data_IF_597700947123
#
_entry.id   IF_597700947123
#
_cell.length_a   1.000
_cell.length_b   1.000
_cell.length_c   1.000
_cell.angle_alpha   90.00
_cell.angle_beta   90.00
_cell.angle_gamma   90.00
#
_symmetry.space_group_name_H-M   'P 1'
#
loop_
_entity.id
_entity.type
_entity.pdbx_description
1 polymer ?
#
# COMPACT_ATOMS: atom_id res chain seq x y z
N UNK A 1 22.39 24.75 -7.24
CA UNK A 1 21.23 24.26 -6.63
C UNK A 1 20.98 24.56 -5.12
N UNK A 2 20.84 25.56 -4.19
CA UNK A 2 20.53 25.86 -2.89
C UNK A 2 19.57 25.42 -2.50
N UNK A 3 19.26 24.92 -1.26
CA UNK A 3 18.38 24.33 -0.55
C UNK A 3 18.39 25.55 0.40
N UNK A 4 16.87 26.06 0.42
CA UNK A 4 16.66 26.95 1.68
C UNK A 4 15.41 26.25 2.46
N UNK A 5 16.21 26.11 3.89
CA UNK A 5 15.42 25.94 4.93
C UNK A 5 14.10 26.45 5.02
N UNK A 6 13.03 26.45 5.49
CA UNK A 6 11.94 27.43 5.80
C UNK A 6 11.90 27.09 7.49
N UNK A 7 11.94 28.33 8.69
CA UNK A 7 12.04 27.52 9.54
C UNK A 7 10.65 28.45 9.78
N UNK A 8 9.81 27.78 10.41
CA UNK A 8 8.28 28.54 11.09
C UNK A 8 8.07 28.70 12.68
N UNK A 9 8.21 30.33 11.99
CA UNK A 9 7.52 31.13 13.20
C UNK A 9 6.39 31.67 13.86
N UNK A 10 5.80 30.69 14.88
CA UNK A 10 4.55 30.85 15.50
C UNK A 10 4.77 32.42 16.33
N UNK A 11 3.63 33.30 15.52
CA UNK A 11 3.39 34.40 16.18
C UNK A 11 1.89 34.14 17.24
N UNK A 12 1.96 34.23 18.40
CA UNK A 12 1.09 34.17 19.41
C UNK A 12 -0.10 35.65 19.22
N UNK A 13 -1.23 35.98 18.68
CA UNK A 13 -1.96 36.76 18.70
C UNK A 13 -2.78 37.13 19.86
N UNK A 14 -2.38 37.76 21.24
CA UNK A 14 -3.20 38.56 22.08
C UNK A 14 -4.24 39.70 22.07
N UNK A 15 -5.43 39.10 22.23
CA UNK A 15 -6.48 39.98 22.55
C UNK A 15 -6.29 40.52 23.51
N UNK A 16 -6.62 41.69 23.63
CA UNK A 16 -7.10 42.27 25.15
C UNK A 16 -8.53 42.49 25.65
N UNK A 17 -8.10 42.12 27.06
CA UNK A 17 -9.34 42.02 27.79
C UNK A 17 -9.61 44.04 28.31
N UNK A 18 -10.67 44.09 28.32
CA UNK A 18 -11.69 45.34 29.24
C UNK A 18 -12.30 45.32 29.50
N UNK A 19 -12.74 45.59 31.06
CA UNK A 19 -13.07 45.41 32.64
C UNK A 19 -14.46 46.18 32.22
N UNK A 20 -15.58 45.64 33.67
CA UNK A 20 -16.50 46.09 34.05
C UNK A 20 -17.43 45.26 34.36
N UNK A 21 -17.36 44.85 35.68
CA UNK A 21 -18.07 44.73 36.85
C UNK A 21 -19.29 45.53 37.14
N UNK A 22 -20.51 45.53 38.23
CA UNK A 22 -21.09 44.93 39.14
C UNK A 22 -22.37 44.64 39.43
N UNK A 23 -23.05 43.86 39.56
CA UNK A 23 -23.76 43.85 40.95
C UNK A 23 -25.31 44.41 40.93
N UNK A 24 -26.35 43.21 41.14
CA UNK A 24 -27.15 43.23 42.25
C UNK A 24 -28.66 44.23 42.22
N UNK A 25 -29.72 43.75 42.75
CA UNK A 25 -30.65 43.72 43.12
C UNK A 25 -32.18 44.01 42.03
N UNK A 26 -33.19 43.52 41.95
CA UNK A 26 -34.24 43.12 43.53
C UNK A 26 -35.74 43.98 43.08
N UNK A 27 -36.69 43.42 43.14
CA UNK A 27 -37.93 43.46 43.84
C UNK A 27 -38.96 44.41 42.45
N UNK A 28 -39.62 43.62 41.93
CA UNK A 28 -41.40 43.56 42.53
C UNK A 28 -42.17 44.57 42.10
N UNK A 29 -43.15 44.31 41.85
CA UNK A 29 -44.39 45.32 41.65
C UNK A 29 -45.24 45.34 39.95
N UNK A 30 -46.27 44.40 39.97
CA UNK A 30 -47.95 44.42 39.71
C UNK A 30 -47.97 46.03 38.51
N UNK A 31 -48.75 45.14 37.54
CA UNK A 31 -49.80 45.73 37.32
C UNK A 31 -50.72 45.21 35.93
N UNK A 32 -51.36 44.27 35.69
CA UNK A 32 -52.22 43.93 34.54
C UNK A 32 -53.28 45.48 34.75
N UNK A 33 -54.69 45.69 33.44
CA UNK A 33 -54.78 44.37 33.19
C UNK A 33 -55.48 44.74 31.25
N UNK A 34 -55.36 44.49 30.16
CA UNK A 34 -57.11 43.60 29.65
C UNK A 34 -56.65 43.64 27.99
N UNK A 35 -57.59 42.93 27.58
CA UNK A 35 -58.16 42.28 27.26
C UNK A 35 -58.63 41.27 25.77
N UNK A 36 -59.45 39.82 26.52
CA UNK A 36 -60.12 39.74 24.94
C UNK A 36 -59.73 38.37 24.49
N UNK A 37 -59.63 37.21 23.69
CA UNK A 37 -61.00 36.19 23.95
C UNK A 37 -60.75 35.39 24.02
N UNK A 38 -61.69 33.83 24.54
CA UNK A 38 -62.17 32.78 24.07
C UNK A 38 -61.75 31.56 23.37
N UNK A 39 -61.54 30.38 24.19
CA UNK A 39 -62.07 29.54 24.74
C UNK A 39 -62.05 28.25 23.21
N UNK A 40 -61.75 27.54 23.03
CA UNK A 40 -62.29 26.14 23.42
C UNK A 40 -62.35 25.43 22.61
N UNK A 41 -62.42 24.37 22.63
CA UNK A 41 -61.93 22.48 23.29
C UNK A 41 -61.53 21.50 21.84
N UNK A 42 -61.11 20.45 22.36
CA UNK A 42 -60.63 19.24 21.91
C UNK A 42 -61.66 18.46 20.89
N UNK A 43 -60.91 17.60 20.22
CA UNK A 43 -61.56 16.20 20.14
C UNK A 43 -61.65 15.73 18.98
N UNK A 44 -61.01 14.64 18.31
CA UNK A 44 -61.46 13.82 17.44
C UNK A 44 -61.87 13.44 16.12
N UNK A 45 -61.24 12.32 15.81
CA UNK A 45 -61.77 11.22 13.93
C UNK A 45 -61.78 12.14 13.25
N UNK A 46 -61.29 11.52 12.30
CA UNK A 46 -61.66 10.43 11.06
C UNK A 46 -62.63 10.93 10.40
N UNK A 47 -62.12 10.02 8.84
CA UNK A 47 -63.40 9.95 7.66
C UNK A 47 -62.90 10.79 6.70
N UNK A 48 -62.90 11.20 5.25
CA UNK A 48 -63.06 9.77 4.44
C UNK A 48 -62.42 10.51 3.54
N UNK A 49 -61.95 9.04 2.39
CA UNK A 49 -61.35 9.11 1.50
C UNK A 49 -62.21 9.92 0.08
N UNK A 50 -62.52 10.19 -1.16
CA UNK A 50 -63.10 10.49 -2.36
C UNK A 50 -62.57 10.57 -3.13
N UNK A 51 -62.11 10.51 -4.04
CA UNK A 51 -61.32 10.73 -5.57
C UNK A 51 -61.98 11.57 -6.56
N UNK A 52 -61.29 12.68 -6.93
CA UNK A 52 -62.09 13.07 -8.27
C UNK A 52 -61.10 13.86 -8.91
N UNK A 53 -60.52 13.23 -9.88
CA UNK A 53 -60.84 13.16 -11.07
C UNK A 53 -60.02 14.68 -12.01
N UNK A 54 -59.11 13.90 -13.14
CA UNK A 54 -58.64 14.04 -14.00
C UNK A 54 -58.18 15.48 -15.04
N UNK A 55 -56.60 15.29 -15.32
CA UNK A 55 -55.92 16.14 -16.55
C UNK A 55 -55.67 17.17 -16.68
N UNK A 56 -54.84 17.61 -16.47
CA UNK A 56 -54.08 17.87 -18.03
C UNK A 56 -52.44 17.24 -18.37
N UNK A 57 -52.12 16.58 -19.22
CA UNK A 57 -50.58 16.12 -19.26
C UNK A 57 -49.54 17.38 -20.03
N UNK A 58 -48.38 17.02 -19.94
CA UNK A 58 -47.65 17.39 -20.88
C UNK A 58 -45.93 17.18 -20.33
N UNK A 59 -45.85 15.86 -20.57
CA UNK A 59 -44.16 15.60 -20.98
C UNK A 59 -42.93 16.47 -19.83
N UNK A 60 -42.31 15.64 -19.42
CA UNK A 60 -40.68 15.79 -19.04
C UNK A 60 -40.83 14.27 -18.14
N UNK A 61 -39.66 13.83 -19.08
CA UNK A 61 -38.99 12.33 -19.31
C UNK A 61 -38.23 12.68 -18.00
N UNK A 62 -38.76 11.87 -17.04
CA UNK A 62 -37.37 11.19 -15.96
C UNK A 62 -37.74 9.68 -16.13
N UNK A 63 -36.44 9.05 -16.27
CA UNK A 63 -36.00 7.54 -16.06
C UNK A 63 -36.72 7.20 -15.14
N UNK A 64 -37.43 6.27 -15.09
CA UNK A 64 -38.06 5.16 -13.61
C UNK A 64 -36.61 4.44 -13.38
N UNK A 65 -36.24 5.01 -12.22
CA UNK A 65 -35.45 4.42 -11.30
C UNK A 65 -36.03 2.87 -10.83
N UNK A 66 -35.66 1.92 -11.42
CA UNK A 66 -35.90 0.80 -11.25
C UNK A 66 -35.65 0.53 -9.87
N UNK A 67 -36.55 0.46 -8.62
CA UNK A 67 -36.33 0.34 -7.05
C UNK A 67 -36.33 -1.46 -7.25
N UNK A 68 -34.74 -2.23 -7.36
CA UNK A 68 -34.56 -3.00 -6.50
C UNK A 68 -35.18 -3.68 -5.26
N UNK A 69 -36.49 -3.04 -4.83
CA UNK A 69 -36.58 -3.70 -3.34
C UNK A 69 -37.75 -4.67 -3.65
N UNK A 70 -37.54 -5.61 -4.06
CA UNK A 70 -38.19 -7.07 -4.30
C UNK A 70 -37.24 -8.12 -4.02
N UNK A 71 -37.22 -8.74 -2.88
CA UNK A 71 -36.80 -10.11 -2.41
C UNK A 71 -37.25 -10.27 -0.60
N UNK A 72 -37.62 -10.44 -0.09
CA UNK A 72 -37.73 -10.48 1.47
C UNK A 72 -37.98 -12.12 1.55
N UNK A 73 -37.00 -12.49 1.88
CA UNK A 73 -36.82 -13.37 2.24
C UNK A 73 -36.60 -13.55 3.73
N UNK A 74 -37.33 -14.38 4.04
CA UNK A 74 -37.79 -14.01 6.00
C UNK A 74 -36.89 -14.52 6.33
N UNK A 75 -35.28 -13.63 6.54
CA UNK A 75 -33.94 -13.84 7.18
C UNK A 75 -33.44 -12.15 7.62
N UNK A 76 -34.35 -11.42 7.72
CA UNK A 76 -34.19 -10.31 7.93
C UNK A 76 -33.07 -9.92 8.93
N UNK A 77 -31.73 -10.88 9.37
CA UNK A 77 -30.22 -10.57 10.06
C UNK A 77 -30.35 -9.02 9.78
N UNK A 78 -30.37 -7.74 10.76
CA UNK A 78 -30.36 -6.59 10.51
C UNK A 78 -28.45 -6.63 10.61
N UNK A 79 -27.80 -7.15 9.34
CA UNK A 79 -26.55 -6.65 8.78
C UNK A 79 -26.25 -5.35 9.76
N UNK A 80 -25.71 -5.29 10.66
CA UNK A 80 -24.90 -4.25 11.53
C UNK A 80 -24.28 -4.14 10.06
N UNK A 81 -24.16 -2.52 9.92
CA UNK A 81 -22.67 -2.27 9.34
C UNK A 81 -22.01 -2.20 9.95
N UNK A 82 -21.03 -3.24 9.44
CA UNK A 82 -19.40 -3.62 10.24
C UNK A 82 -18.84 -2.90 10.01
N UNK A 83 -18.60 -1.98 11.27
CA UNK A 83 -17.55 -0.56 11.14
C UNK A 83 -16.28 -0.96 11.80
N UNK A 84 -16.12 -1.98 11.87
CA UNK A 84 -14.69 -2.80 12.11
C UNK A 84 -13.18 -2.60 11.78
N UNK A 85 -13.77 -1.11 10.82
CA UNK A 85 -12.06 -0.48 10.69
C UNK A 85 -11.64 0.00 12.00
N UNK A 86 -10.54 -0.58 12.36
CA UNK A 86 -10.17 -0.26 13.50
C UNK A 86 -8.94 0.75 13.62
N UNK A 87 -9.61 2.04 13.33
CA UNK A 87 -8.51 3.09 13.01
C UNK A 87 -7.70 2.80 13.94
N UNK A 88 -6.67 2.87 13.13
CA UNK A 88 -5.30 2.54 13.86
C UNK A 88 -5.16 3.73 14.88
N UNK A 89 -4.62 4.62 15.73
CA UNK A 89 -4.61 5.81 16.47
C UNK A 89 -3.57 6.36 15.39
N UNK A 90 -3.81 7.57 15.45
CA UNK A 90 -2.50 8.69 14.40
C UNK A 90 -1.23 8.27 15.05
N UNK A 91 -1.26 8.21 16.07
CA UNK A 91 -0.25 8.62 16.99
C UNK A 91 0.95 7.37 16.62
N UNK A 92 0.15 6.42 16.43
CA UNK A 92 1.24 5.29 16.01
C UNK A 92 2.47 5.46 14.75
N UNK A 93 1.82 6.37 13.70
CA UNK A 93 2.52 6.73 12.48
C UNK A 93 3.71 7.75 13.02
N UNK A 94 3.46 8.62 13.87
CA UNK A 94 3.92 9.78 14.43
C UNK A 94 5.61 9.34 15.08
N UNK A 95 5.54 7.78 15.86
CA UNK A 95 6.91 7.43 16.76
C UNK A 95 8.41 7.57 15.34
N UNK A 96 8.26 7.10 14.37
CA UNK A 96 8.82 7.40 13.37
C UNK A 96 9.49 8.64 12.95
N UNK A 97 10.26 8.74 13.10
CA UNK A 97 10.92 10.36 12.36
C UNK A 97 10.82 10.52 10.82
N UNK A 98 10.66 11.83 10.14
CA UNK A 98 10.35 11.51 8.70
C UNK A 98 11.66 11.46 8.06
N UNK A 99 12.46 11.49 8.38
CA UNK A 99 14.02 11.37 7.82
C UNK A 99 13.89 9.58 7.32
N UNK A 100 13.93 8.72 8.94
CA UNK A 100 13.82 7.05 8.91
C UNK A 100 13.11 6.74 7.80
N UNK A 101 11.52 7.18 7.89
CA UNK A 101 10.59 6.61 6.98
C UNK A 101 10.83 6.62 5.41
N UNK A 102 11.65 8.12 4.63
CA UNK A 102 12.54 8.32 3.59
C UNK A 102 13.25 7.49 3.71
N UNK A 103 14.38 6.46 4.61
CA UNK A 103 15.40 6.21 4.20
C UNK A 103 14.60 4.07 3.82
N UNK A 104 14.05 4.40 4.68
CA UNK A 104 13.02 2.82 4.65
C UNK A 104 12.58 2.56 2.96
N UNK A 105 11.96 3.60 2.46
CA UNK A 105 11.44 3.79 1.34
C UNK A 105 12.30 3.72 0.42
N UNK A 106 13.39 4.62 0.30
CA UNK A 106 14.55 4.38 -0.46
C UNK A 106 14.89 2.76 -0.43
N UNK A 107 15.37 2.30 0.47
CA UNK A 107 16.03 1.12 0.69
C UNK A 107 15.48 -0.08 0.29
N UNK A 108 13.38 0.11 0.67
CA UNK A 108 12.34 -0.94 -0.27
C UNK A 108 12.56 -0.86 -1.71
N UNK A 109 12.39 0.56 -2.34
CA UNK A 109 12.39 0.65 -3.74
C UNK A 109 13.55 0.40 -4.32
N UNK A 110 15.06 0.12 -3.81
CA UNK A 110 16.37 -0.54 -4.22
C UNK A 110 15.83 -1.88 -4.47
N UNK A 111 15.18 -2.35 -3.13
CA UNK A 111 15.00 -4.13 -2.75
C UNK A 111 14.12 -4.57 -4.64
N UNK A 112 13.33 -3.12 -4.40
CA UNK A 112 12.34 -3.70 -5.64
C UNK A 112 12.96 -3.77 -6.87
N UNK A 113 13.38 -2.72 -6.58
CA UNK A 113 14.39 -2.78 -8.33
C UNK A 113 15.18 -3.70 -8.48
N UNK A 114 15.94 -4.96 -7.57
CA UNK A 114 16.48 -5.79 -7.87
C UNK A 114 15.68 -6.50 -8.46
N UNK A 115 14.32 -7.31 -8.57
CA UNK A 115 13.83 -8.38 -9.24
C UNK A 115 13.66 -8.03 -10.53
N UNK A 116 12.93 -6.72 -11.11
CA UNK A 116 13.07 -6.70 -12.21
C UNK A 116 13.88 -6.43 -13.20
N UNK A 117 15.06 -5.59 -12.35
CA UNK A 117 16.24 -5.82 -13.66
C UNK A 117 17.13 -7.19 -13.82
N UNK A 118 17.13 -8.18 -13.31
CA UNK A 118 17.21 -8.95 -13.09
C UNK A 118 16.67 -9.94 -14.31
N UNK A 119 15.52 -9.67 -14.05
CA UNK A 119 14.53 -10.75 -15.27
C UNK A 119 14.91 -10.20 -16.74
N UNK A 120 15.38 -8.96 -16.83
CA UNK A 120 15.41 -8.07 -18.10
C UNK A 120 16.65 -7.87 -18.74
N UNK A 121 17.82 -8.09 -17.74
CA UNK A 121 19.25 -7.77 -17.81
C UNK A 121 19.76 -8.78 -18.53
N UNK A 122 19.24 -9.78 -18.32
CA UNK A 122 18.89 -11.16 -18.72
C UNK A 122 18.87 -11.33 -20.37
N UNK A 123 17.93 -10.74 -20.76
CA UNK A 123 17.40 -10.86 -22.71
C UNK A 123 18.34 -10.04 -23.67
N UNK A 124 19.62 -9.33 -22.88
CA UNK A 124 20.76 -8.75 -23.88
C UNK A 124 21.34 -9.91 -23.91
N UNK A 125 21.70 -10.85 -23.11
CA UNK A 125 22.67 -12.32 -23.04
C UNK A 125 21.75 -13.13 -23.79
N UNK A 126 20.81 -13.53 -23.55
CA UNK A 126 20.11 -14.41 -24.22
C UNK A 126 21.21 -15.00 -25.53
N UNK A 127 21.52 -14.48 -26.24
CA UNK A 127 22.27 -15.56 -27.60
C UNK A 127 23.73 -15.82 -27.13
N UNK A 128 24.25 -15.11 -26.16
CA UNK A 128 25.59 -15.52 -25.77
C UNK A 128 25.59 -16.77 -24.57
N UNK A 129 24.31 -17.37 -23.76
CA UNK A 129 24.28 -18.07 -23.08
C UNK A 129 23.85 -19.21 -24.01
N UNK A 130 23.16 -19.06 -25.03
CA UNK A 130 22.94 -19.88 -25.92
C UNK A 130 23.94 -20.88 -26.57
N UNK A 131 24.96 -20.01 -27.13
CA UNK A 131 26.28 -20.26 -27.42
C UNK A 131 27.09 -20.87 -26.56
N UNK A 132 27.13 -20.50 -25.58
CA UNK A 132 27.70 -21.19 -24.26
C UNK A 132 27.48 -22.58 -23.77
N UNK A 133 25.98 -22.81 -23.80
CA UNK A 133 25.68 -23.83 -23.45
C UNK A 133 25.25 -24.99 -24.99
N UNK A 134 25.78 -24.64 -25.90
CA UNK A 134 25.86 -24.96 -26.98
C UNK A 134 23.63 -25.82 -27.25
N UNK A 135 23.16 -24.49 -27.41
CA UNK A 135 21.40 -24.86 -26.77
C UNK A 135 20.75 -23.86 -27.66
N UNK A 136 19.04 -23.82 -28.00
CA UNK A 136 18.58 -22.89 -29.06
C UNK A 136 18.00 -21.93 -28.46
N UNK A 137 18.42 -20.31 -28.79
CA UNK A 137 17.90 -19.53 -28.32
C UNK A 137 16.39 -19.30 -27.81
N UNK A 138 15.73 -20.20 -28.14
CA UNK A 138 14.69 -20.94 -27.67
C UNK A 138 14.23 -21.16 -26.21
N UNK A 139 15.10 -22.36 -26.14
CA UNK A 139 15.43 -23.22 -24.36
C UNK A 139 15.65 -21.87 -23.74
N UNK A 140 16.26 -20.57 -24.01
CA UNK A 140 16.73 -19.82 -23.12
C UNK A 140 16.04 -18.90 -22.92
N UNK A 141 14.92 -18.53 -23.82
CA UNK A 141 13.32 -17.66 -23.38
C UNK A 141 12.74 -18.65 -22.80
N UNK A 142 12.92 -19.90 -22.47
CA UNK A 142 11.95 -20.94 -21.59
C UNK A 142 12.55 -20.54 -20.21
N UNK A 143 13.50 -20.22 -20.53
CA UNK A 143 13.74 -19.93 -18.94
C UNK A 143 13.55 -18.61 -18.20
N UNK A 144 13.42 -17.98 -18.95
CA UNK A 144 12.67 -16.51 -18.61
C UNK A 144 11.35 -16.77 -18.86
N UNK A 145 10.59 -17.47 -19.28
CA UNK A 145 9.24 -17.32 -19.06
C UNK A 145 8.89 -18.55 -17.89
N UNK A 146 9.70 -19.11 -17.80
CA UNK A 146 9.70 -20.01 -16.23
C UNK A 146 9.86 -19.17 -14.90
N UNK A 147 11.19 -18.33 -15.15
CA UNK A 147 11.25 -17.50 -14.13
C UNK A 147 9.68 -16.39 -14.14
N UNK A 148 9.13 -15.78 -15.04
CA UNK A 148 7.85 -14.97 -15.00
C UNK A 148 6.83 -15.94 -14.56
N UNK A 149 6.83 -17.46 -14.38
CA UNK A 149 5.47 -18.01 -14.18
C UNK A 149 5.98 -17.94 -12.29
N UNK A 150 7.26 -18.09 -12.03
CA UNK A 150 7.67 -18.32 -10.24
C UNK A 150 7.79 -17.73 -9.78
N UNK A 151 7.69 -16.73 -10.39
CA UNK A 151 7.77 -15.14 -10.13
C UNK A 151 6.40 -14.88 -9.35
N UNK A 152 5.42 -15.25 -10.48
CA UNK A 152 3.86 -15.12 -10.38
C UNK A 152 3.40 -16.14 -9.39
N UNK A 153 4.02 -17.13 -9.19
CA UNK A 153 3.36 -17.89 -7.82
C UNK A 153 3.95 -17.60 -6.50
N UNK A 154 4.88 -17.05 -6.76
CA UNK A 154 6.41 -16.65 -5.57
C UNK A 154 5.28 -16.59 -4.07
N UNK A 155 4.66 -15.45 -4.38
CA UNK A 155 3.50 -14.15 -3.67
C UNK A 155 2.41 -15.26 -2.44
N UNK A 156 2.41 -16.48 -3.17
CA UNK A 156 1.42 -17.29 -2.56
C UNK A 156 2.11 -17.97 -1.41
N UNK A 157 3.38 -18.38 -1.70
CA UNK A 157 3.96 -18.33 -0.49
C UNK A 157 4.73 -17.71 0.70
N UNK A 158 5.40 -16.42 0.23
CA UNK A 158 5.74 -15.27 0.60
C UNK A 158 4.82 -14.28 1.28
N UNK A 159 3.15 -14.17 0.90
CA UNK A 159 2.18 -14.00 1.17
C UNK A 159 2.25 -13.52 2.95
N UNK A 160 1.78 -15.02 3.33
CA UNK A 160 1.34 -15.68 4.60
C UNK A 160 2.43 -15.80 5.30
N UNK A 161 3.61 -15.97 4.73
CA UNK A 161 4.88 -16.33 5.50
C UNK A 161 5.57 -14.77 6.00
N UNK A 162 5.32 -14.00 5.43
CA UNK A 162 5.86 -12.23 5.94
C UNK A 162 4.86 -11.74 6.93
N UNK A 163 4.13 -12.27 6.87
CA UNK A 163 2.82 -11.79 8.16
C UNK A 163 3.15 -12.96 8.99
N UNK A 164 3.73 -14.31 9.53
CA UNK A 164 4.09 -14.91 10.78
C UNK A 164 5.08 -14.53 11.16
N UNK A 165 6.36 -14.59 10.74
CA UNK A 165 7.82 -14.53 10.98
C UNK A 165 8.35 -13.15 10.44
N UNK A 166 7.27 -11.86 10.38
CA UNK A 166 7.53 -10.57 10.70
C UNK A 166 8.62 -10.20 9.49
N UNK A 167 8.65 -8.81 8.94
CA UNK A 167 8.72 -8.22 7.41
C UNK A 167 10.90 -7.99 7.37
N UNK A 168 11.25 -7.81 8.78
CA UNK A 168 12.80 -7.97 9.16
C UNK A 168 13.39 -9.25 8.35
N UNK A 169 13.03 -10.50 9.35
CA UNK A 169 13.64 -11.57 8.62
C UNK A 169 13.47 -12.26 7.29
N UNK A 170 12.04 -11.94 6.80
CA UNK A 170 11.83 -12.74 5.50
C UNK A 170 12.77 -11.73 4.71
N UNK A 171 12.95 -10.44 4.66
CA UNK A 171 13.74 -9.59 3.98
C UNK A 171 15.19 -10.06 3.82
N UNK A 172 15.46 -10.23 4.75
CA UNK A 172 16.73 -10.78 5.63
C UNK A 172 17.14 -12.58 4.61
N UNK A 173 16.34 -13.49 4.94
CA UNK A 173 16.23 -14.68 4.32
C UNK A 173 16.15 -15.19 2.78
N UNK A 174 15.25 -13.95 2.35
CA UNK A 174 15.12 -13.42 0.58
C UNK A 174 16.17 -12.79 -0.05
N UNK A 175 16.96 -12.26 0.92
CA UNK A 175 18.07 -11.66 0.53
C UNK A 175 19.18 -12.11 0.56
N UNK A 176 19.86 -12.83 1.58
CA UNK A 176 20.59 -13.98 1.26
C UNK A 176 20.44 -15.16 0.18
N UNK A 177 19.36 -15.44 0.02
CA UNK A 177 18.58 -16.30 -1.16
C UNK A 177 18.99 -16.02 -2.45
N UNK A 178 18.30 -14.64 -2.89
CA UNK A 178 18.85 -13.81 -3.72
C UNK A 178 20.28 -13.86 -4.00
N UNK A 179 20.81 -13.12 -3.07
CA UNK A 179 22.64 -13.75 -3.11
C UNK A 179 22.80 -14.73 -3.71
N UNK A 180 22.72 -15.76 -2.83
CA UNK A 180 23.12 -17.10 -3.33
C UNK A 180 23.15 -17.33 -4.52
N UNK A 181 21.60 -17.62 -4.73
CA UNK A 181 21.06 -18.21 -6.17
C UNK A 181 21.53 -17.10 -7.28
N UNK A 182 22.09 -15.60 -7.36
CA UNK A 182 22.71 -15.05 -8.06
C UNK A 182 23.83 -15.40 -8.08
N UNK A 183 24.77 -15.65 -6.67
CA UNK A 183 26.08 -16.30 -7.11
C UNK A 183 26.07 -17.64 -8.06
N UNK A 184 24.87 -18.49 -7.93
CA UNK A 184 24.74 -20.23 -8.59
C UNK A 184 24.43 -20.21 -9.92
N UNK A 185 23.83 -19.06 -10.02
CA UNK A 185 23.51 -18.49 -11.62
C UNK A 185 24.77 -18.52 -12.24
N UNK A 186 25.94 -17.11 -12.04
CA UNK A 186 26.62 -16.90 -12.18
C UNK A 186 28.03 -17.86 -12.19
N UNK A 187 27.82 -19.28 -11.62
CA UNK A 187 28.98 -20.25 -11.68
C UNK A 187 28.15 -21.22 -12.10
N UNK A 188 27.09 -21.54 -12.38
CA UNK A 188 26.67 -22.27 -13.27
C UNK A 188 27.32 -23.19 -14.29
N UNK A 189 27.68 -24.31 -14.41
CA UNK A 189 28.77 -25.36 -15.15
C UNK A 189 27.59 -25.70 -16.39
N UNK A 190 26.37 -26.04 -15.19
CA UNK A 190 25.37 -26.92 -16.59
C UNK A 190 24.31 -25.49 -16.73
N UNK A 191 23.29 -26.10 -18.09
CA UNK A 191 21.98 -25.63 -18.23
C UNK A 191 20.63 -25.73 -17.20
N UNK A 192 20.87 -27.05 -16.78
CA UNK A 192 19.65 -27.38 -16.09
C UNK A 192 19.86 -27.00 -14.59
N UNK A 193 21.20 -26.56 -13.90
CA UNK A 193 22.04 -25.55 -13.04
C UNK A 193 21.48 -24.17 -13.02
N UNK A 194 21.49 -23.51 -14.24
CA UNK A 194 21.34 -22.58 -14.48
C UNK A 194 19.82 -22.11 -14.35
N UNK A 195 18.66 -22.94 -14.95
CA UNK A 195 17.38 -23.25 -14.93
C UNK A 195 17.06 -23.10 -12.94
N UNK A 196 17.81 -24.09 -12.41
CA UNK A 196 17.02 -24.21 -10.78
C UNK A 196 17.48 -22.62 -10.33
N UNK A 197 18.83 -22.03 -10.55
CA UNK A 197 19.26 -20.75 -9.11
C UNK A 197 18.14 -19.82 -10.19
N UNK A 198 18.32 -19.76 -11.46
CA UNK A 198 17.00 -18.95 -11.87
C UNK A 198 15.76 -18.56 -11.24
N UNK A 199 15.32 -19.96 -11.23
CA UNK A 199 13.79 -20.24 -10.58
C UNK A 199 14.10 -20.28 -8.83
N UNK A 200 14.83 -19.94 -8.50
CA UNK A 200 14.89 -19.38 -6.77
C UNK A 200 15.72 -18.12 -7.14
N UNK A 201 16.13 -17.18 -7.55
CA UNK A 201 16.34 -16.17 -7.64
C UNK A 201 14.97 -15.54 -8.12
N UNK A 202 14.20 -15.77 -9.05
CA UNK A 202 12.91 -15.24 -9.04
C UNK A 202 11.74 -15.72 -7.74
N UNK A 203 11.45 -16.32 -7.07
CA UNK A 203 10.92 -16.95 -6.08
C UNK A 203 11.81 -15.62 -4.99
N UNK A 204 13.15 -15.72 -4.83
CA UNK A 204 13.24 -14.69 -3.67
C UNK A 204 12.92 -13.21 -3.75
N UNK A 205 13.61 -12.77 -5.44
CA UNK A 205 12.96 -11.60 -5.49
C UNK A 205 11.29 -11.19 -5.43
N UNK A 206 10.64 -11.62 -5.84
CA UNK A 206 8.87 -11.42 -5.64
C UNK A 206 9.10 -11.20 -4.42
N UNK A 207 9.94 -11.76 -3.49
CA UNK A 207 9.47 -11.33 -2.01
C UNK A 207 9.92 -10.11 -1.37
N UNK A 208 10.61 -9.26 -2.16
CA UNK A 208 10.97 -7.84 -2.02
C UNK A 208 10.08 -7.10 -2.47
N UNK A 209 9.26 -7.15 -3.37
CA UNK A 209 8.10 -6.50 -4.06
C UNK A 209 6.55 -6.50 -3.02
N UNK A 210 6.58 -8.07 -2.40
CA UNK A 210 5.60 -7.86 -1.49
C UNK A 210 6.16 -7.16 -0.11
N UNK A 211 7.07 -7.33 0.80
CA UNK A 211 7.57 -7.32 1.80
C UNK A 211 7.91 -5.35 1.69
N UNK A 212 8.41 -5.15 0.80
CA UNK A 212 8.51 -3.12 0.50
C UNK A 212 6.81 -2.75 0.27
N UNK A 213 5.79 -3.33 -0.25
CA UNK A 213 4.53 -2.74 -0.49
C UNK A 213 3.70 -2.71 1.11
N UNK A 214 4.21 -3.74 1.44
CA UNK A 214 3.84 -4.05 2.73
C UNK A 214 4.27 -3.24 3.78
N UNK A 215 5.56 -2.96 4.02
CA UNK A 215 6.51 -2.19 4.58
C UNK A 215 6.19 -0.93 4.66
N UNK A 216 5.72 -0.25 3.50
CA UNK A 216 5.17 1.20 3.45
C UNK A 216 3.82 1.17 3.86
N UNK A 217 2.89 -0.12 3.66
CA UNK A 217 1.56 0.03 4.60
C UNK A 217 1.74 -0.26 5.96
N UNK A 218 3.04 -0.23 6.64
CA UNK A 218 3.10 0.00 8.05
C UNK A 218 3.48 1.56 8.54
N UNK A 219 3.84 1.81 7.71
CA UNK A 219 5.09 3.11 7.95
C UNK A 219 3.76 4.75 8.07
N UNK A 220 3.22 4.49 6.74
CA UNK A 220 2.92 5.19 6.41
C UNK A 220 1.08 5.53 6.57
N UNK A 221 0.31 7.11 6.92
CA UNK A 221 -0.77 6.95 7.53
C UNK A 221 -1.90 6.51 5.85
N UNK A 222 -3.08 6.15 5.65
CA UNK A 222 -3.52 5.64 4.45
C UNK A 222 -3.54 6.82 3.57
N UNK A 223 -3.74 8.18 3.85
CA UNK A 223 -3.37 9.63 3.42
C UNK A 223 -2.07 9.68 2.85
N UNK A 224 -1.15 9.31 3.49
CA UNK A 224 0.11 9.56 3.05
C UNK A 224 0.70 8.28 2.03
N UNK A 225 0.38 7.31 2.34
CA UNK A 225 1.00 6.21 1.31
C UNK A 225 0.74 6.08 -0.01
N UNK A 226 -0.13 6.93 -0.63
CA UNK A 226 -0.28 6.55 -1.93
C UNK A 226 0.97 7.60 -2.55
N UNK A 227 1.36 8.39 -1.97
CA UNK A 227 2.46 9.42 -2.28
C UNK A 227 4.00 8.25 -2.04
N UNK A 228 4.01 7.81 -1.02
CA UNK A 228 5.30 6.44 -0.87
C UNK A 228 5.28 5.39 -1.36
N UNK A 229 4.28 4.59 -2.12
CA UNK A 229 3.90 3.97 -2.62
C UNK A 229 4.10 4.14 -3.96
N UNK A 230 3.98 5.22 -4.79
CA UNK A 230 4.47 5.79 -5.84
C UNK A 230 5.96 6.07 -6.09
N UNK A 231 6.70 6.11 -5.35
CA UNK A 231 7.96 6.61 -5.53
C UNK A 231 8.38 5.29 -5.39
N UNK A 232 7.93 4.21 -4.51
CA UNK A 232 8.52 2.94 -4.70
C UNK A 232 7.74 1.98 -5.93
N UNK A 233 7.14 2.45 -6.51
CA UNK A 233 6.97 1.68 -8.29
C UNK A 233 7.65 2.43 -8.88
N UNK A 234 8.05 3.41 -8.55
CA UNK A 234 8.87 4.23 -9.45
C UNK A 234 10.53 3.82 -9.87
N UNK A 235 11.10 3.07 -8.30
CA UNK A 235 12.15 2.11 -8.32
C UNK A 235 12.02 0.91 -9.44
N UNK A 236 10.86 0.22 -8.96
CA UNK A 236 10.32 -0.83 -9.47
C UNK A 236 10.28 -1.32 -10.79
N UNK A 237 9.85 0.63 -11.66
CA UNK A 237 9.96 0.99 -13.30
C UNK A 237 10.99 0.98 -13.84
N UNK A 238 11.71 1.72 -13.16
CA UNK A 238 13.49 1.98 -13.45
C UNK A 238 14.21 0.78 -13.62
N UNK A 239 14.00 -0.82 -12.88
CA UNK A 239 14.64 -1.72 -13.24
C UNK A 239 14.73 -2.37 -14.46
N UNK A 240 13.20 -2.22 -15.16
CA UNK A 240 13.10 -3.14 -16.60
C UNK A 240 13.78 -1.36 -17.76
N UNK A 241 13.91 -0.81 -17.25
CA UNK A 241 14.47 0.11 -18.54
C UNK A 241 15.76 0.19 -17.96
N UNK A 242 16.69 0.03 -16.60
CA UNK A 242 17.73 -0.07 -16.83
C UNK A 242 18.67 -1.32 -17.54
N UNK A 243 17.99 -2.59 -17.03
CA UNK A 243 18.12 -3.88 -17.36
C UNK A 243 18.69 -4.43 -18.48
N UNK A 244 18.34 -4.09 -19.97
CA UNK A 244 18.78 -4.29 -21.08
C UNK A 244 19.70 -3.47 -21.38
N UNK A 245 19.85 -1.87 -21.09
CA UNK A 245 20.96 -0.77 -21.06
C UNK A 245 22.35 -1.60 -20.93
N UNK A 246 22.09 -2.06 -19.05
CA UNK A 246 23.40 -2.66 -18.46
C UNK A 246 23.54 -4.12 -19.14
N UNK A 247 22.65 -4.94 -19.58
CA UNK A 247 23.12 -5.94 -20.01
C UNK A 247 23.35 -5.89 -21.36
N UNK A 248 23.42 -5.26 -22.16
CA UNK A 248 23.40 -4.81 -23.39
C UNK A 248 25.03 -3.97 -23.82
N UNK A 249 25.91 -2.78 -23.10
CA UNK A 249 26.73 -2.54 -22.62
C UNK A 249 28.41 -3.51 -21.99
N UNK A 250 27.32 -4.72 -20.41
CA UNK A 250 28.64 -5.56 -20.49
C UNK A 250 28.99 -6.58 -21.38
N UNK A 251 27.65 -6.92 -22.54
CA UNK A 251 27.59 -8.29 -23.28
C UNK A 251 28.63 -7.86 -24.37
N UNK A 252 28.70 -6.51 -24.59
CA UNK A 252 28.97 -5.91 -25.59
C UNK A 252 30.76 -5.95 -25.55
N UNK A 253 31.07 -5.43 -24.00
CA UNK A 253 33.12 -5.68 -23.75
C UNK A 253 33.36 -6.90 -23.04
N UNK A 254 32.54 -7.15 -22.22
CA UNK A 254 32.30 -8.20 -21.20
C UNK A 254 31.57 -9.46 -21.09
N UNK A 255 32.00 -10.56 -20.80
CA UNK A 255 31.15 -12.05 -20.63
C UNK A 255 30.02 -12.12 -19.70
N UNK A 256 28.51 -12.44 -21.01
CA UNK A 256 27.62 -12.59 -19.47
C UNK A 256 27.34 -12.54 -18.55
N UNK A 257 28.32 -13.78 -18.13
CA UNK A 257 28.63 -14.08 -16.63
C UNK A 257 29.11 -13.20 -15.80
N UNK A 258 29.26 -11.46 -16.27
CA UNK A 258 29.68 -10.34 -15.19
C UNK A 258 28.14 -9.91 -15.08
N UNK A 259 26.89 -10.10 -15.52
CA UNK A 259 25.61 -9.80 -15.51
C UNK A 259 25.20 -10.39 -14.21
N UNK A 260 25.88 -11.16 -13.75
CA UNK A 260 25.44 -12.20 -12.53
C UNK A 260 26.09 -11.73 -11.61
N UNK A 261 27.42 -11.14 -11.45
CA UNK A 261 28.11 -10.52 -10.26
C UNK A 261 27.76 -9.51 -10.22
N UNK A 262 27.39 -8.62 -11.32
CA UNK A 262 26.64 -7.38 -10.82
C UNK A 262 25.15 -7.56 -10.35
N UNK A 263 24.46 -8.47 -10.49
CA UNK A 263 23.32 -8.45 -9.44
C UNK A 263 23.84 -8.94 -7.95
N UNK A 264 24.90 -9.97 -8.11
CA UNK A 264 25.02 -10.41 -6.78
C UNK A 264 25.71 -9.45 -6.20
N UNK A 265 26.52 -8.18 -6.42
CA UNK A 265 26.63 -6.91 -5.81
C UNK A 265 25.86 -6.14 -5.45
N UNK A 266 24.81 -5.80 -6.67
CA UNK A 266 23.27 -5.03 -5.85
C UNK A 266 22.80 -5.94 -5.05
N UNK A 267 22.47 -6.94 -4.65
CA UNK A 267 21.65 -7.88 -4.00
C UNK A 267 22.60 -7.58 -2.55
N UNK A 268 24.23 -7.69 -2.48
CA UNK A 268 24.70 -7.67 -1.02
C UNK A 268 24.57 -6.19 -0.80
N UNK A 269 24.62 -5.37 -1.61
CA UNK A 269 24.41 -3.79 -1.09
C UNK A 269 22.80 -3.57 -0.65
N UNK A 270 21.46 -4.41 -0.67
CA UNK A 270 20.25 -4.57 -0.35
C UNK A 270 20.84 -5.49 0.54
N UNK A 271 21.17 -6.52 0.88
CA UNK A 271 20.92 -7.23 2.04
C UNK A 271 21.54 -6.49 2.95
N UNK A 272 22.86 -5.78 2.73
CA UNK A 272 23.83 -5.17 4.12
C UNK A 272 22.66 -3.62 4.16
N UNK A 273 22.10 -3.04 3.46
CA UNK A 273 21.05 -2.27 3.34
C UNK A 273 19.90 -2.77 4.26
N UNK A 274 19.75 -3.86 4.27
CA UNK A 274 18.41 -4.14 4.64
C UNK A 274 18.65 -4.82 6.30
N UNK A 275 19.84 -5.51 6.48
CA UNK A 275 20.41 -5.70 7.86
C UNK A 275 20.56 -4.15 8.91
N UNK A 276 20.75 -3.22 8.42
CA UNK A 276 21.40 -1.86 9.41
C UNK A 276 20.04 -1.04 9.65
N UNK A 277 18.91 -1.62 8.53
CA UNK A 277 18.08 -0.30 8.12
C UNK A 277 16.60 -0.61 8.95
N UNK A 278 16.33 -2.07 8.62
CA UNK A 278 15.41 -2.84 9.50
C UNK A 278 15.04 -2.45 10.41
N UNK A 279 14.44 -1.97 11.25
CA UNK A 279 14.71 -2.26 12.85
C UNK A 279 13.65 -3.72 12.93
N UNK A 280 14.32 -4.26 14.28
CA UNK A 280 13.83 -5.79 14.70
C UNK A 280 12.78 -5.17 15.71
N UNK A 281 11.69 -5.85 15.48
CA UNK A 281 10.29 -6.46 16.31
C UNK A 281 10.49 -5.31 17.53
N UNK A 282 10.33 -4.31 17.16
CA UNK A 282 9.71 -3.27 18.77
C UNK A 282 8.60 -2.02 18.04
N UNK A 283 8.32 -1.92 16.83
CA UNK A 283 7.82 -1.12 16.28
C UNK A 283 6.76 -1.04 15.37
N UNK A 284 6.15 -2.31 14.92
CA UNK A 284 4.78 -2.65 14.22
C UNK A 284 4.35 -4.17 15.01
N UNK A 285 3.46 -3.16 15.84
CA UNK A 285 2.21 -4.49 16.47
C UNK A 285 0.78 -4.49 15.00
N UNK A 286 0.73 -5.66 14.53
CA UNK A 286 0.30 -5.93 13.84
C UNK A 286 0.08 -7.07 13.33
N UNK A 287 -0.98 -8.15 13.61
CA UNK A 287 -1.71 -8.35 13.77
C UNK A 287 -1.53 -9.34 15.55
N UNK A 288 -1.94 -9.06 16.68
CA UNK A 288 -2.72 -9.91 17.82
C UNK A 288 -3.86 -8.92 17.78
N UNK A 289 -5.07 -9.40 16.94
CA UNK A 289 -6.40 -9.50 18.01
C UNK A 289 -6.05 -9.44 18.84
N UNK A 290 -6.79 -9.40 20.09
CA UNK A 290 -7.03 -9.77 21.34
C UNK A 290 -8.03 -10.81 21.15
N UNK A 291 -7.83 -12.53 21.59
CA UNK A 291 -8.47 -12.87 21.80
C UNK A 291 -10.25 -12.78 22.37
N UNK A 292 -10.42 -11.87 22.20
CA UNK A 292 -11.67 -11.38 23.03
C UNK A 292 -13.21 -11.14 22.04
N UNK A 293 -13.03 -11.92 20.88
CA UNK A 293 -14.05 -11.79 19.44
C UNK A 293 -14.01 -13.04 18.75
N UNK A 294 -13.07 -13.95 19.34
CA UNK A 294 -13.78 -15.33 18.90
C UNK A 294 -14.44 -16.14 20.13
#
# INVERSE_FOLDING_TARGET
MRWVSGSYSRRHIRLPMSEARDERDATAGSREPSAHSRASESSSRSDDNVDSVLSNGAAGNELDRFSTRHSMGMDAVAVEPTSSIVEIPDDYYERLAPSRKVVLVVLVSYCAFLAPISSTSVLAATPEVAEEYNTSGSIVNLVNALYMLFMGVSPILWGPLSQVYGRRMITLVTAVGFLASSIGTALAPNLAAFFLFRILTAFEGTSFLLVGSAVIGDIYKPVERGTATGWFMSGSLIGPAFGPFLGGVIVTYVSWRVIFWLQTALAGVALVGAYFVLPEKSEFPCLRLPSRYL
#
